data_IF_945072368534
#
_entry.id   IF_945072368534
#
_cell.length_a   1.000
_cell.length_b   1.000
_cell.length_c   1.000
_cell.angle_alpha   90.00
_cell.angle_beta   90.00
_cell.angle_gamma   90.00
#
_symmetry.space_group_name_H-M   'P 1'
#
loop_
_entity.id
_entity.type
_entity.pdbx_description
1 polymer ?
#
# COMPACT_ATOMS: atom_id res chain seq x y z
N UNK A 1 34.89 4.59 15.86
CA UNK A 1 34.26 5.65 15.29
C UNK A 1 33.31 5.21 14.16
N UNK A 2 33.20 3.76 13.93
CA UNK A 2 32.64 3.27 12.83
C UNK A 2 30.88 2.96 12.60
N UNK A 3 30.67 3.07 13.88
CA UNK A 3 28.97 2.25 14.37
C UNK A 3 28.21 3.23 14.54
N UNK A 4 28.00 4.64 13.87
CA UNK A 4 26.92 5.34 14.16
C UNK A 4 26.61 5.93 12.65
N UNK A 5 26.79 5.28 11.41
CA UNK A 5 25.93 5.72 10.13
C UNK A 5 25.49 4.40 9.14
N UNK A 6 25.35 3.58 9.75
CA UNK A 6 24.26 2.06 9.41
C UNK A 6 22.80 2.53 10.30
N UNK A 7 22.14 3.48 10.08
CA UNK A 7 21.15 3.94 9.55
C UNK A 7 20.47 3.60 8.48
N UNK A 8 20.78 2.27 7.34
CA UNK A 8 20.62 2.29 6.35
C UNK A 8 19.27 3.24 5.32
N UNK A 9 19.85 4.03 4.60
CA UNK A 9 19.10 4.92 3.87
C UNK A 9 17.72 3.73 3.04
N UNK A 10 16.85 2.97 3.45
CA UNK A 10 15.85 2.59 2.94
C UNK A 10 15.82 2.20 1.18
N UNK A 11 16.51 3.44 0.59
CA UNK A 11 16.22 4.23 -0.75
C UNK A 11 16.88 3.70 -2.17
N UNK A 12 18.27 3.20 -1.63
CA UNK A 12 18.79 2.60 -2.69
C UNK A 12 19.14 1.21 -3.30
N UNK A 13 19.55 0.20 -2.33
CA UNK A 13 19.44 -0.83 -2.43
C UNK A 13 18.90 -1.73 -2.63
N UNK A 14 17.21 -1.28 -1.99
CA UNK A 14 16.38 -2.48 -1.79
C UNK A 14 15.28 -2.40 -3.26
N UNK A 15 15.27 -1.81 -3.56
CA UNK A 15 14.62 -1.61 -4.77
C UNK A 15 15.05 -2.77 -6.36
N UNK A 16 15.79 -2.89 -5.88
CA UNK A 16 16.68 -4.03 -7.01
C UNK A 16 16.12 -5.39 -6.42
N UNK A 17 15.36 -5.78 -5.39
CA UNK A 17 15.10 -6.91 -4.88
C UNK A 17 13.39 -6.83 -5.36
N UNK A 18 12.73 -5.70 -5.85
CA UNK A 18 11.11 -6.03 -6.03
C UNK A 18 11.06 -6.03 -7.34
N UNK A 19 10.22 -7.72 -7.49
CA UNK A 19 9.84 -7.96 -8.84
C UNK A 19 8.95 -6.97 -9.00
N UNK A 20 8.26 -6.31 -8.47
CA UNK A 20 6.38 -5.81 -8.62
C UNK A 20 6.02 -4.29 -7.89
N UNK A 21 6.04 -3.41 -8.44
CA UNK A 21 5.14 -2.23 -8.15
C UNK A 21 4.87 -2.13 -7.11
N UNK A 22 5.23 -1.14 -5.83
CA UNK A 22 4.68 -0.91 -4.76
C UNK A 22 3.28 -0.36 -4.98
N UNK A 23 2.52 -0.65 -4.56
CA UNK A 23 0.93 -0.14 -4.67
C UNK A 23 0.50 0.34 -3.15
N UNK A 24 -0.74 1.54 -3.23
CA UNK A 24 -1.14 1.90 -1.59
C UNK A 24 -2.52 1.55 -1.45
N UNK A 25 -2.98 0.87 -0.59
CA UNK A 25 -4.40 0.28 -0.64
C UNK A 25 -5.14 2.24 0.72
N UNK A 26 -5.50 3.14 -0.20
CA UNK A 26 -6.08 4.40 0.91
C UNK A 26 -7.54 4.14 1.06
N UNK A 27 -8.36 4.91 1.62
CA UNK A 27 -9.63 5.45 2.02
C UNK A 27 -10.00 5.95 0.39
N UNK A 28 -11.20 6.00 -0.03
CA UNK A 28 -11.65 6.92 -0.89
C UNK A 28 -11.39 8.30 -0.44
N UNK A 29 -10.57 9.14 -1.57
CA UNK A 29 -10.38 10.83 -1.44
C UNK A 29 -11.49 11.64 -1.41
N UNK A 30 -12.24 11.40 -0.39
CA UNK A 30 -13.52 12.06 0.20
C UNK A 30 -13.16 11.97 1.65
N UNK A 31 -14.12 12.97 2.12
CA UNK A 31 -14.25 13.64 3.65
C UNK A 31 -15.48 12.27 4.08
N UNK A 32 -15.07 11.81 4.92
CA UNK A 32 -15.95 10.49 5.30
C UNK A 32 -17.26 11.22 5.36
N UNK A 33 -18.31 10.14 4.67
CA UNK A 33 -19.67 10.60 4.69
C UNK A 33 -20.45 9.86 5.81
N UNK A 34 -21.42 10.50 6.20
CA UNK A 34 -22.05 9.97 7.26
C UNK A 34 -23.50 8.68 6.60
N UNK A 35 -23.84 8.92 5.34
CA UNK A 35 -24.58 7.21 5.21
C UNK A 35 -23.52 6.42 5.12
N UNK A 36 -24.22 5.51 5.89
CA UNK A 36 -23.94 3.88 5.95
C UNK A 36 -23.19 3.41 4.96
N UNK A 37 -23.96 3.41 4.00
CA UNK A 37 -23.56 2.83 2.92
C UNK A 37 -22.37 2.95 2.03
N UNK A 38 -21.77 4.68 1.95
CA UNK A 38 -20.48 5.31 1.56
C UNK A 38 -19.80 5.55 2.39
N UNK A 39 -19.90 5.08 3.86
CA UNK A 39 -18.89 5.09 4.87
C UNK A 39 -18.11 3.52 4.63
N UNK A 40 -18.51 2.51 4.52
CA UNK A 40 -18.29 1.16 4.48
C UNK A 40 -17.37 1.12 2.89
N UNK A 41 -17.95 1.96 2.09
CA UNK A 41 -17.01 2.30 0.58
C UNK A 41 -16.08 2.94 0.74
N UNK A 42 -16.02 4.13 1.98
CA UNK A 42 -14.39 5.15 1.94
C UNK A 42 -13.47 4.20 2.82
N UNK A 43 -13.63 3.28 3.46
CA UNK A 43 -12.95 2.43 4.51
C UNK A 43 -12.65 1.47 3.74
N UNK A 44 -11.22 1.05 3.43
CA UNK A 44 -10.46 0.06 3.12
C UNK A 44 -10.71 -1.39 3.29
N UNK A 45 -11.27 -2.14 2.41
CA UNK A 45 -12.04 -3.73 2.79
C UNK A 45 -11.03 -4.35 2.23
N UNK A 46 -11.55 -5.86 3.35
CA UNK A 46 -10.60 -6.95 2.36
C UNK A 46 -10.72 -7.12 1.05
N UNK A 47 -11.48 -6.78 0.59
CA UNK A 47 -11.76 -7.22 -1.06
C UNK A 47 -10.81 -6.28 -1.95
N UNK A 48 -10.81 -5.29 -1.44
CA UNK A 48 -9.63 -3.99 -2.04
C UNK A 48 -8.41 -4.57 -1.63
N UNK A 49 -8.02 -5.41 -0.74
CA UNK A 49 -6.92 -5.31 -0.52
C UNK A 49 -6.21 -6.96 -1.56
N UNK A 50 -7.45 -7.41 -1.40
CA UNK A 50 -7.33 -8.90 -2.26
C UNK A 50 -6.77 -8.79 -3.96
N UNK A 51 -7.93 -7.28 -4.44
CA UNK A 51 -7.80 -6.90 -5.80
C UNK A 51 -6.78 -6.30 -5.45
N UNK A 52 -6.19 -5.29 -5.23
CA UNK A 52 -4.51 -4.93 -5.16
C UNK A 52 -3.33 -5.76 -4.90
N UNK A 53 -3.76 -7.06 -4.21
CA UNK A 53 -2.86 -8.03 -4.31
C UNK A 53 -2.87 -8.70 -5.90
N UNK A 54 -3.91 -9.11 -5.86
CA UNK A 54 -4.48 -9.90 -7.41
C UNK A 54 -3.44 -9.06 -8.57
N UNK A 55 -3.91 -7.72 -8.76
CA UNK A 55 -3.34 -7.18 -9.79
C UNK A 55 -2.16 -6.81 -9.69
N UNK A 56 -1.28 -6.92 -8.48
CA UNK A 56 0.29 -6.49 -8.11
C UNK A 56 0.71 -8.33 -8.74
N UNK A 57 0.15 -9.24 -8.46
CA UNK A 57 0.53 -10.30 -8.89
C UNK A 57 0.27 -10.79 -10.56
N UNK A 58 -0.20 -10.02 -11.36
CA UNK A 58 -0.66 -9.95 -12.26
C UNK A 58 -2.04 -11.56 -12.39
N UNK A 59 -2.25 -12.34 -11.04
CA UNK A 59 -3.20 -13.43 -11.22
C UNK A 59 -4.70 -13.08 -11.20
N UNK A 60 -4.92 -13.58 -12.62
CA UNK A 60 -6.46 -13.29 -13.00
C UNK A 60 -7.45 -13.77 -11.96
#
# INVERSE_FOLDING_TARGET
MSCLTDFPNFSADTFHYLDAPVLRVTGADVPMPYALNLELHCIPNAENILKTVKHMLNIK
#
